data_IF_117721670018
#
_entry.id   IF_117721670018
#
_cell.length_a   1.000
_cell.length_b   1.000
_cell.length_c   1.000
_cell.angle_alpha   90.00
_cell.angle_beta   90.00
_cell.angle_gamma   90.00
#
_symmetry.space_group_name_H-M   'P 1'
#
loop_
_entity.id
_entity.type
_entity.pdbx_description
1 polymer ?
#
# COMPACT_ATOMS: atom_id res chain seq x y z
N UNK A 1 -4.91 -5.04 46.30
CA UNK A 1 -5.93 -4.80 45.27
C UNK A 1 -4.75 -4.58 44.13
N UNK A 2 -4.53 -5.69 43.17
CA UNK A 2 -4.00 -5.80 42.17
C UNK A 2 -4.76 -4.96 40.68
N UNK A 3 -4.12 -3.83 40.31
CA UNK A 3 -4.04 -4.10 38.89
C UNK A 3 -2.57 -3.64 38.28
N UNK A 4 -1.93 -3.73 37.67
CA UNK A 4 -0.43 -3.56 36.44
C UNK A 4 -1.27 -3.08 35.55
N UNK A 5 -1.22 -1.42 35.10
CA UNK A 5 -1.42 -0.53 34.02
C UNK A 5 -0.43 -1.31 32.93
N UNK A 6 -0.69 -2.19 32.21
CA UNK A 6 -0.08 -2.89 30.72
C UNK A 6 0.42 -1.54 29.65
N UNK A 7 1.78 -1.55 29.91
CA UNK A 7 2.54 -0.83 28.70
C UNK A 7 1.59 -1.36 27.50
N UNK A 8 0.80 -0.60 26.47
CA UNK A 8 0.89 -1.11 25.46
C UNK A 8 2.11 -0.82 24.55
N UNK A 9 1.97 -1.98 23.87
CA UNK A 9 3.16 -2.24 22.76
C UNK A 9 3.26 -1.44 21.52
N UNK A 10 2.97 0.07 21.76
CA UNK A 10 3.95 1.03 20.83
C UNK A 10 4.51 0.41 19.84
N UNK A 11 4.27 -0.90 18.94
CA UNK A 11 5.31 -0.72 18.19
C UNK A 11 5.71 0.49 17.43
N UNK A 12 7.20 0.89 17.07
CA UNK A 12 7.51 1.44 16.24
C UNK A 12 7.32 1.11 14.86
N UNK A 13 6.03 1.84 13.96
CA UNK A 13 6.08 1.72 12.73
C UNK A 13 6.77 3.09 12.47
N UNK A 14 8.02 2.41 12.01
CA UNK A 14 9.01 3.34 11.45
C UNK A 14 7.99 5.09 10.75
N UNK A 15 8.46 6.04 10.77
CA UNK A 15 7.78 7.23 10.35
C UNK A 15 7.69 6.85 9.12
N UNK A 16 5.97 6.87 8.56
CA UNK A 16 5.74 6.59 7.15
C UNK A 16 6.32 7.71 6.61
N UNK A 17 7.02 7.82 5.25
CA UNK A 17 7.74 9.21 4.53
C UNK A 17 7.07 9.08 3.56
N UNK A 18 5.95 8.31 2.85
CA UNK A 18 4.99 8.77 1.71
C UNK A 18 4.64 9.95 1.73
N UNK A 19 4.80 10.12 0.11
CA UNK A 19 5.01 11.98 -0.13
C UNK A 19 3.55 12.02 -0.64
N UNK A 20 3.01 11.96 0.61
CA UNK A 20 1.39 12.73 0.62
C UNK A 20 1.08 13.62 1.60
N UNK A 21 0.37 14.85 1.48
CA UNK A 21 -0.23 15.54 2.46
C UNK A 21 -1.54 14.93 3.77
N UNK A 22 -2.25 14.10 3.11
CA UNK A 22 -3.19 13.16 3.74
C UNK A 22 -2.74 12.06 4.62
N UNK A 23 -2.51 12.61 5.76
CA UNK A 23 -2.16 11.70 6.99
C UNK A 23 -2.64 10.11 7.16
N UNK A 24 -4.02 9.93 6.99
CA UNK A 24 -4.77 8.86 6.73
C UNK A 24 -4.46 7.93 5.35
N UNK A 25 -4.35 8.45 4.46
CA UNK A 25 -3.28 7.38 3.12
C UNK A 25 -1.74 7.26 3.93
N UNK A 26 -1.35 8.14 3.98
CA UNK A 26 0.04 7.77 4.69
C UNK A 26 -0.10 6.49 5.77
N UNK A 27 -0.92 6.71 6.64
CA UNK A 27 -1.21 5.08 7.39
C UNK A 27 -1.64 4.02 7.19
N UNK A 28 -2.65 4.14 5.98
CA UNK A 28 -2.89 3.35 4.88
C UNK A 28 -1.51 2.48 4.62
N UNK A 29 -0.71 3.28 3.55
CA UNK A 29 0.29 2.69 3.14
C UNK A 29 1.40 1.75 4.16
N UNK A 30 1.74 2.60 5.35
CA UNK A 30 2.08 1.90 6.51
C UNK A 30 1.41 0.92 6.61
N UNK A 31 0.62 0.48 6.85
CA UNK A 31 -0.44 -0.20 7.33
C UNK A 31 0.08 -1.73 5.89
N UNK A 32 -0.15 -1.26 4.70
CA UNK A 32 -0.07 -2.32 3.94
C UNK A 32 1.44 -2.38 3.54
N UNK A 33 2.51 -2.31 4.26
CA UNK A 33 3.80 -2.36 4.13
C UNK A 33 4.24 -3.21 5.34
N UNK A 34 3.76 -3.11 6.30
CA UNK A 34 3.80 -3.37 7.70
C UNK A 34 3.30 -5.24 7.50
N UNK A 35 1.78 -5.23 6.76
CA UNK A 35 1.32 -6.21 6.05
C UNK A 35 2.24 -7.01 5.67
N UNK A 36 2.84 -6.30 4.64
CA UNK A 36 3.66 -6.82 3.30
C UNK A 36 5.18 -7.24 4.11
N UNK A 37 5.35 -6.72 4.63
CA UNK A 37 6.55 -7.42 5.46
C UNK A 37 6.67 -8.38 6.63
N UNK A 38 5.45 -8.67 6.80
CA UNK A 38 4.87 -9.84 7.99
C UNK A 38 4.55 -11.03 6.84
N UNK A 39 4.79 -10.79 5.93
CA UNK A 39 3.89 -11.49 4.62
C UNK A 39 2.82 -11.87 4.90
N UNK A 40 2.11 -11.13 5.28
CA UNK A 40 -0.01 -11.23 5.59
C UNK A 40 -0.48 -11.33 4.14
N UNK A 41 -0.48 -11.70 3.33
CA UNK A 41 -1.09 -11.88 1.90
C UNK A 41 -2.40 -11.46 1.81
N UNK A 42 -3.52 -12.03 3.06
CA UNK A 42 -5.16 -12.05 3.22
C UNK A 42 -5.12 -10.75 4.08
N UNK A 43 -4.41 -10.48 4.59
CA UNK A 43 -4.21 -9.25 5.34
C UNK A 43 -4.32 -7.61 4.45
N UNK A 44 -3.36 -7.93 3.77
CA UNK A 44 -2.57 -6.96 2.62
C UNK A 44 -3.37 -6.88 1.80
N UNK A 45 -4.16 -7.76 0.96
CA UNK A 45 -5.47 -7.63 0.01
C UNK A 45 -6.40 -7.11 0.63
N UNK A 46 -7.25 -7.51 1.65
CA UNK A 46 -8.49 -7.27 2.23
C UNK A 46 -8.10 -5.89 2.49
N UNK A 47 -7.00 -5.25 2.33
CA UNK A 47 -6.84 -3.45 2.80
C UNK A 47 -6.15 -2.55 1.21
N UNK A 48 -5.60 -3.51 0.13
CA UNK A 48 -5.57 -3.40 -0.80
C UNK A 48 -6.26 -3.05 -1.85
N UNK A 49 -6.93 -3.89 -1.95
CA UNK A 49 -8.26 -4.23 -2.99
C UNK A 49 -9.29 -2.79 -3.25
N UNK A 50 -10.18 -2.51 -3.93
CA UNK A 50 -11.06 -1.82 -4.24
C UNK A 50 -11.98 -2.33 -3.74
N UNK A 51 -13.04 -1.60 -3.13
CA UNK A 51 -14.35 -2.44 -2.47
C UNK A 51 -15.47 -3.10 -3.68
N UNK A 52 -15.24 -2.08 -4.43
CA UNK A 52 -16.45 -2.93 -6.06
C UNK A 52 -15.61 -4.07 -6.52
N UNK A 53 -14.80 -4.98 -6.66
CA UNK A 53 -13.98 -5.64 -6.97
C UNK A 53 -15.01 -7.22 -6.54
N UNK A 54 -15.35 -7.94 -7.75
CA UNK A 54 -15.86 -9.14 -7.32
C UNK A 54 -15.30 -10.26 -6.53
N UNK A 55 -16.14 -11.17 -6.31
CA UNK A 55 -15.52 -11.48 -4.71
C UNK A 55 -14.13 -12.85 -5.73
N UNK A 56 -14.91 -13.16 -6.87
CA UNK A 56 -14.02 -14.36 -7.34
C UNK A 56 -12.97 -13.70 -8.11
N UNK A 57 -12.24 -12.39 -8.31
CA UNK A 57 -11.31 -11.79 -8.75
C UNK A 57 -10.28 -11.14 -7.64
N UNK A 58 -11.00 -11.20 -6.76
CA UNK A 58 -9.98 -11.00 -5.09
C UNK A 58 -9.42 -11.99 -4.66
N UNK A 59 -10.44 -13.46 -4.58
CA UNK A 59 -9.83 -15.03 -4.34
C UNK A 59 -8.44 -15.08 -5.77
N UNK A 60 -8.82 -14.85 -6.78
CA UNK A 60 -7.91 -15.21 -7.84
C UNK A 60 -6.83 -14.38 -7.68
N UNK A 61 -7.17 -13.06 -7.18
CA UNK A 61 -5.66 -12.17 -6.95
C UNK A 61 -4.76 -12.29 -5.68
N UNK A 62 -5.45 -12.75 -5.05
CA UNK A 62 -4.83 -13.39 -3.77
C UNK A 62 -4.13 -14.65 -4.02
N UNK A 63 -4.72 -15.63 -4.64
CA UNK A 63 -4.21 -16.85 -5.22
C UNK A 63 -2.80 -16.78 -5.80
N UNK A 64 -3.10 -15.70 -7.02
CA UNK A 64 -2.07 -15.26 -7.74
C UNK A 64 -0.68 -15.04 -6.81
N UNK A 65 -0.60 -13.97 -6.14
CA UNK A 65 -0.02 -13.77 -4.92
C UNK A 65 1.02 -14.52 -4.14
N UNK A 66 0.03 -15.59 -3.64
CA UNK A 66 0.87 -16.55 -3.32
C UNK A 66 1.16 -17.63 -3.95
N UNK A 67 1.17 -18.02 -5.17
CA UNK A 67 1.14 -19.17 -5.88
C UNK A 67 2.73 -18.48 -6.34
N UNK A 68 2.69 -17.22 -6.95
CA UNK A 68 4.05 -16.29 -7.74
C UNK A 68 4.14 -15.60 -6.41
N UNK A 69 5.97 -15.89 -5.93
CA UNK A 69 6.78 -15.32 -5.03
C UNK A 69 7.36 -14.31 -5.74
N UNK A 70 7.55 -14.29 -6.82
CA UNK A 70 8.18 -13.02 -7.62
C UNK A 70 7.41 -11.19 -7.39
N UNK A 71 6.01 -11.78 -8.29
CA UNK A 71 4.85 -11.23 -8.33
C UNK A 71 4.38 -10.48 -6.68
N UNK A 72 4.41 -11.40 -5.48
CA UNK A 72 4.47 -11.00 -4.35
C UNK A 72 5.43 -9.96 -3.59
N UNK A 73 7.01 -10.61 -3.91
CA UNK A 73 8.16 -9.74 -3.79
C UNK A 73 8.14 -8.40 -4.52
N UNK A 74 7.88 -7.83 -5.51
CA UNK A 74 7.67 -6.98 -6.40
C UNK A 74 6.83 -5.91 -5.83
N UNK A 75 5.14 -6.29 -5.74
CA UNK A 75 4.21 -5.60 -5.04
C UNK A 75 4.51 -5.22 -3.49
N UNK A 76 5.28 -5.68 -2.43
CA UNK A 76 5.78 -5.26 -1.44
C UNK A 76 6.66 -4.26 -2.05
N UNK A 77 7.57 -4.27 -2.22
CA UNK A 77 8.80 -3.84 -2.89
C UNK A 77 8.29 -2.18 -3.40
N UNK A 78 7.34 -2.35 -4.13
CA UNK A 78 6.15 -0.96 -4.38
C UNK A 78 5.87 -0.53 -3.18
N UNK A 79 5.75 -1.11 -2.71
CA UNK A 79 4.48 -0.32 -1.31
C UNK A 79 5.47 0.30 -0.47
N UNK A 80 6.65 -0.60 0.10
CA UNK A 80 7.92 -0.42 1.34
C UNK A 80 8.48 1.07 0.28
N UNK A 81 8.76 1.08 -1.07
CA UNK A 81 9.24 2.26 -1.58
C UNK A 81 8.30 3.60 -1.15
N UNK A 82 6.96 3.50 -1.29
CA UNK A 82 5.96 4.81 -0.96
C UNK A 82 6.19 5.25 -0.03
N UNK A 83 6.06 3.57 1.42
CA UNK A 83 5.92 3.75 2.82
C UNK A 83 7.51 4.58 2.88
N UNK A 84 8.78 4.73 2.06
CA UNK A 84 9.99 5.44 2.53
C UNK A 84 9.96 6.60 2.06
N UNK A 85 9.14 6.83 0.90
CA UNK A 85 9.41 8.47 0.28
C UNK A 85 10.75 8.09 -0.65
N UNK A 86 10.69 6.98 -1.23
CA UNK A 86 11.85 6.70 -2.17
C UNK A 86 11.68 7.24 -3.22
N UNK A 87 12.95 8.15 -3.37
CA UNK A 87 13.15 9.30 -5.05
C UNK A 87 12.53 8.54 -5.80
N UNK A 88 12.22 7.10 -6.55
CA UNK A 88 11.59 6.47 -7.23
C UNK A 88 9.88 6.44 -6.94
N UNK A 89 9.48 7.02 -6.54
CA UNK A 89 8.33 6.32 -6.15
C UNK A 89 7.38 7.77 -5.36
N UNK A 90 6.53 8.42 -6.41
CA UNK A 90 6.47 9.95 -6.56
C UNK A 90 4.82 9.90 -6.83
N UNK A 91 4.43 10.81 -5.69
CA UNK A 91 2.89 11.78 -6.18
C UNK A 91 3.15 12.56 -7.25
N UNK A 92 2.30 12.05 -8.36
CA UNK A 92 1.99 12.67 -9.39
C UNK A 92 0.82 13.63 -9.80
N UNK A 93 -0.03 12.66 -9.47
CA UNK A 93 -1.60 13.31 -9.69
C UNK A 93 -2.33 13.44 -8.18
N UNK A 94 -3.85 13.91 -8.66
CA UNK A 94 -4.93 13.89 -7.61
C UNK A 94 -4.84 14.72 -6.43
N UNK A 95 -6.19 15.03 -5.87
CA UNK A 95 -6.36 15.83 -5.12
C UNK A 95 -5.64 15.46 -3.36
N UNK A 96 -5.49 14.31 -3.47
CA UNK A 96 -4.73 14.14 -1.83
C UNK A 96 -6.25 13.96 -0.94
N UNK A 97 -7.36 13.61 -1.36
CA UNK A 97 -8.59 13.88 -0.52
C UNK A 97 -9.66 12.45 -0.91
N UNK A 98 -9.33 12.23 -2.05
CA UNK A 98 -10.53 11.03 -2.79
C UNK A 98 -9.24 10.01 -3.67
N UNK A 99 -8.38 11.14 -4.35
CA UNK A 99 -7.25 10.07 -5.12
C UNK A 99 -5.90 10.70 -4.90
N UNK A 100 -5.25 9.80 -4.63
CA UNK A 100 -3.65 10.24 -4.76
C UNK A 100 -2.84 8.91 -5.90
N UNK A 101 -1.55 9.56 -6.91
CA UNK A 101 -1.22 8.21 -7.60
C UNK A 101 0.01 8.31 -7.98
N UNK A 102 0.49 7.03 -7.65
CA UNK A 102 1.72 7.46 -6.77
C UNK A 102 2.44 6.61 -8.56
N UNK A 103 3.71 7.19 -9.03
CA UNK A 103 4.91 6.07 -9.98
C UNK A 103 5.82 5.97 -9.45
N UNK A 104 6.03 4.66 -10.04
CA UNK A 104 7.51 4.03 -9.96
C UNK A 104 8.28 3.61 -10.80
N UNK A 105 9.12 4.49 -10.98
CA UNK A 105 10.26 4.01 -11.74
C UNK A 105 11.11 2.42 -11.45
N UNK A 106 11.11 1.36 -12.57
CA UNK A 106 11.71 0.14 -11.88
C UNK A 106 12.80 0.41 -12.61
N UNK A 107 13.94 0.25 -11.31
CA UNK A 107 15.14 -0.50 -12.33
C UNK A 107 15.41 -1.24 -13.58
N UNK A 108 16.19 -1.27 -14.08
CA UNK A 108 16.34 -1.51 -15.11
C UNK A 108 16.33 -3.18 -15.24
N UNK A 109 16.34 -4.07 -16.00
CA UNK A 109 16.47 -5.62 -16.37
C UNK A 109 17.32 -5.45 -17.78
N UNK A 110 19.00 -5.26 -18.24
CA UNK A 110 19.22 -5.64 -19.10
C UNK A 110 19.43 -4.69 -20.30
N UNK A 111 20.09 -3.27 -19.67
CA UNK A 111 20.70 -2.33 -20.61
C UNK A 111 19.72 -1.55 -21.90
N UNK A 112 18.44 -1.52 -21.61
CA UNK A 112 17.77 -0.67 -22.33
C UNK A 112 17.71 0.45 -22.06
N UNK A 113 16.79 1.89 -22.48
CA UNK A 113 16.83 3.31 -22.38
C UNK A 113 15.55 3.27 -21.81
N UNK A 114 14.52 2.15 -22.03
CA UNK A 114 13.07 2.49 -21.25
C UNK A 114 12.83 2.27 -19.85
N UNK A 115 12.49 3.30 -19.29
CA UNK A 115 11.87 3.13 -18.20
C UNK A 115 10.69 2.93 -18.19
N UNK A 116 10.13 1.46 -17.68
CA UNK A 116 9.12 1.07 -17.10
C UNK A 116 8.39 2.12 -16.03
N UNK A 117 7.51 2.70 -15.79
CA UNK A 117 7.28 3.61 -15.32
C UNK A 117 5.59 2.89 -14.87
N UNK A 118 5.35 2.47 -13.54
CA UNK A 118 4.37 1.59 -13.04
C UNK A 118 3.80 2.62 -12.07
N UNK A 119 2.18 2.74 -12.19
CA UNK A 119 1.38 3.59 -11.38
C UNK A 119 0.64 3.04 -10.54
N UNK A 120 0.73 3.23 -9.15
CA UNK A 120 -0.95 2.78 -8.90
C UNK A 120 -1.88 4.12 -8.00
N UNK A 121 -2.82 3.82 -8.31
CA UNK A 121 -3.78 5.24 -7.74
C UNK A 121 -4.06 4.40 -6.69
N UNK A 122 -4.27 5.10 -5.27
CA UNK A 122 -5.42 4.95 -4.27
C UNK A 122 -6.29 6.02 -4.22
N UNK A 123 -7.29 5.21 -3.81
CA UNK A 123 -9.02 6.19 -3.77
C UNK A 123 -9.48 5.94 -2.48
N UNK A 124 -9.99 6.88 -1.77
CA UNK A 124 -10.90 6.66 -0.92
C UNK A 124 -11.92 6.28 -0.82
N UNK A 125 -12.82 5.79 -0.51
CA UNK A 125 -14.28 4.50 -0.43
C UNK A 125 -15.15 5.70 0.60
N UNK A 126 -14.22 6.00 1.14
CA UNK A 126 -15.08 6.37 2.10
C UNK A 126 -16.08 7.52 2.02
N UNK A 127 -17.23 7.32 2.47
CA UNK A 127 -18.60 8.51 2.46
C UNK A 127 -18.64 9.16 3.41
N UNK A 128 -19.72 10.60 3.41
CA UNK A 128 -19.46 11.45 4.37
C UNK A 128 -19.77 11.72 5.35
N UNK A 129 -18.72 11.07 6.69
CA UNK A 129 -18.60 10.94 8.16
C UNK A 129 -18.09 9.53 8.26
N UNK A 130 -17.97 8.67 7.44
CA UNK A 130 -17.06 7.21 7.36
C UNK A 130 -15.68 7.67 7.97
N UNK A 131 -14.66 6.69 8.71
CA UNK A 131 -13.64 6.74 8.16
C UNK A 131 -13.04 6.47 7.03
N UNK A 132 -11.88 7.31 6.80
CA UNK A 132 -11.45 6.89 5.59
C UNK A 132 -11.02 5.43 5.32
N UNK A 133 -10.84 5.12 3.79
CA UNK A 133 -10.87 3.73 3.23
C UNK A 133 -9.97 3.64 1.99
N UNK A 134 -8.95 4.14 2.26
CA UNK A 134 -8.16 4.27 0.95
C UNK A 134 -7.70 3.28 0.49
N UNK A 135 -7.99 2.22 -1.01
CA UNK A 135 -7.67 1.24 -1.57
C UNK A 135 -7.19 1.44 -3.03
N UNK A 136 -5.91 0.65 -3.16
CA UNK A 136 -5.89 0.85 -4.62
C UNK A 136 -6.26 -0.12 -5.82
N UNK A 137 -6.12 1.37 -6.68
CA UNK A 137 -7.10 1.11 -8.31
C UNK A 137 -5.76 1.09 -9.09
N UNK A 138 -5.77 -0.31 -10.16
CA UNK A 138 -4.68 0.01 -11.02
C UNK A 138 -4.77 -1.58 -11.64
#
# INVERSE_FOLDING_TARGET
MTTTDRVAPGGDAGTANAPTKDARLRARIAELAALGRANDVDGFVAKFVPKDCEVEDVVEFTRSLREDGERWELLRSEIDAINAGAPRARLIAGDEMKRAEFRFEMPRRDGEDLVINREVAFVNYAEDGEPSDWRAEG
#
